data_IF_974123940998
#
_entry.id   IF_974123940998
#
_cell.length_a   1.000
_cell.length_b   1.000
_cell.length_c   1.000
_cell.angle_alpha   90.00
_cell.angle_beta   90.00
_cell.angle_gamma   90.00
#
_symmetry.space_group_name_H-M   'P 1'
#
loop_
_entity.id
_entity.type
_entity.pdbx_description
1 polymer ?
#
# COMPACT_ATOMS: atom_id res chain seq x y z
N UNK A 1 -15.31 10.04 -6.00
CA UNK A 1 -14.16 8.95 -5.98
C UNK A 1 -13.76 9.06 -7.84
N UNK A 2 -14.65 8.74 -8.67
CA UNK A 2 -13.87 8.79 -9.67
C UNK A 2 -13.28 9.87 -11.19
N UNK A 3 -13.82 11.03 -10.07
CA UNK A 3 -13.25 11.94 -10.83
C UNK A 3 -11.54 12.68 -10.04
N UNK A 4 -11.27 11.67 -8.41
CA UNK A 4 -10.15 11.87 -7.96
C UNK A 4 -9.28 11.12 -8.80
N UNK A 5 -9.59 9.36 -8.82
CA UNK A 5 -8.63 9.02 -9.25
C UNK A 5 -8.63 9.18 -10.52
N UNK A 6 -9.27 9.48 -11.50
CA UNK A 6 -9.04 9.90 -12.88
C UNK A 6 -7.64 11.36 -12.51
N UNK A 7 -8.07 12.22 -12.03
CA UNK A 7 -7.07 13.73 -11.80
C UNK A 7 -5.77 12.84 -11.47
N UNK A 8 -5.51 11.76 -10.12
CA UNK A 8 -4.74 11.18 -9.91
C UNK A 8 -3.69 10.30 -11.11
N UNK A 9 -5.07 10.00 -12.16
CA UNK A 9 -4.21 8.77 -12.71
C UNK A 9 -3.27 10.10 -14.46
N UNK A 10 -4.10 11.27 -14.49
CA UNK A 10 -3.59 12.07 -15.52
C UNK A 10 -2.57 12.87 -14.88
N UNK A 11 -2.24 13.11 -13.52
CA UNK A 11 -1.29 13.65 -13.21
C UNK A 11 0.05 12.13 -13.20
N UNK A 12 -0.17 11.32 -12.94
CA UNK A 12 1.37 9.96 -13.07
C UNK A 12 1.57 9.98 -14.19
N UNK A 13 0.76 9.86 -15.26
CA UNK A 13 0.94 10.05 -16.67
C UNK A 13 1.82 11.16 -17.26
N UNK A 14 1.37 12.40 -17.27
CA UNK A 14 1.83 13.79 -17.08
C UNK A 14 3.38 13.86 -16.72
N UNK A 15 3.71 13.37 -15.57
CA UNK A 15 4.95 13.17 -14.72
C UNK A 15 5.66 11.88 -15.56
N UNK A 16 5.21 10.98 -16.65
CA UNK A 16 5.97 9.80 -17.12
C UNK A 16 6.22 8.89 -16.09
N UNK A 17 5.19 8.99 -14.84
CA UNK A 17 5.80 7.47 -14.09
C UNK A 17 5.26 6.56 -14.65
N UNK A 18 6.08 4.99 -14.47
CA UNK A 18 5.61 3.98 -15.58
C UNK A 18 5.08 3.57 -14.46
N UNK A 19 4.01 2.57 -15.24
CA UNK A 19 2.79 2.17 -14.23
C UNK A 19 3.19 1.17 -13.34
N UNK A 20 4.50 0.27 -13.20
CA UNK A 20 4.66 -0.80 -12.41
C UNK A 20 5.88 -0.20 -11.55
N UNK A 21 5.86 1.58 -11.26
CA UNK A 21 6.24 2.39 -10.17
C UNK A 21 4.53 2.91 -9.58
N UNK A 22 3.59 3.58 -10.14
CA UNK A 22 2.50 3.90 -9.87
C UNK A 22 2.23 2.58 -9.10
N UNK A 23 1.91 1.61 -9.82
CA UNK A 23 1.41 0.37 -8.88
C UNK A 23 2.17 0.13 -7.83
N UNK A 24 3.32 0.17 -7.46
CA UNK A 24 4.41 -0.34 -6.16
C UNK A 24 4.19 0.98 -5.56
N UNK A 25 3.76 2.23 -5.43
CA UNK A 25 3.54 3.12 -4.72
C UNK A 25 2.12 3.10 -4.21
N UNK A 26 1.30 2.74 -5.08
CA UNK A 26 -0.11 2.52 -4.33
C UNK A 26 -0.35 1.44 -3.55
N UNK A 27 0.33 0.00 -4.17
CA UNK A 27 0.20 -0.99 -3.17
C UNK A 27 1.23 -0.84 -1.89
N UNK A 28 2.25 0.04 -1.90
CA UNK A 28 2.92 0.24 -0.90
C UNK A 28 2.05 1.30 0.48
N UNK A 29 1.59 2.16 -0.33
CA UNK A 29 0.53 2.70 0.44
C UNK A 29 -1.12 2.63 0.94
N UNK A 30 -1.76 1.66 0.41
CA UNK A 30 -2.70 0.97 0.12
C UNK A 30 -2.30 -0.24 1.68
N UNK A 31 -1.21 -0.91 1.48
CA UNK A 31 -0.82 -2.10 2.86
C UNK A 31 -0.51 -0.98 3.66
N UNK A 32 0.23 -0.01 3.79
CA UNK A 32 0.54 0.36 5.05
C UNK A 32 -0.59 1.14 5.84
N UNK A 33 -2.04 1.36 5.27
CA UNK A 33 -3.03 1.75 6.17
C UNK A 33 -3.99 0.91 6.41
N UNK A 34 -3.48 -0.12 5.72
CA UNK A 34 -4.55 -1.22 6.56
C UNK A 34 -3.95 -1.44 7.60
N UNK A 35 -2.71 -1.76 8.03
CA UNK A 35 -1.83 -1.97 8.85
C UNK A 35 -2.54 -1.12 9.74
N UNK A 36 -1.60 -0.16 9.62
CA UNK A 36 -2.14 1.18 10.40
C UNK A 36 -3.75 1.13 11.15
N UNK A 37 -4.67 0.53 11.09
CA UNK A 37 -6.11 0.74 10.83
C UNK A 37 -6.45 -0.80 11.71
N UNK A 38 -5.05 -1.70 11.49
CA UNK A 38 -5.39 -2.96 12.27
C UNK A 38 -4.27 -2.76 13.83
N UNK A 39 -3.66 -1.95 13.85
CA UNK A 39 -2.74 -1.80 14.71
C UNK A 39 -1.25 -2.21 14.23
N UNK A 40 -0.75 -2.56 13.63
CA UNK A 40 -0.16 -3.74 12.63
C UNK A 40 0.00 -4.79 13.08
N UNK A 41 -1.85 -5.49 12.94
CA UNK A 41 -1.95 -7.20 13.17
C UNK A 41 -2.21 -7.39 11.52
N UNK A 42 -1.01 -7.93 11.49
CA UNK A 42 -0.79 -8.68 10.11
C UNK A 42 -1.81 -9.94 9.39
N UNK A 43 -1.96 -10.49 10.56
CA UNK A 43 -3.32 -11.62 10.15
C UNK A 43 -4.32 -11.17 9.83
N UNK A 44 -5.00 -10.02 10.50
CA UNK A 44 -6.29 -9.46 10.20
C UNK A 44 -5.87 -8.48 8.84
N UNK A 45 -5.02 -7.99 8.73
CA UNK A 45 -4.71 -7.24 7.36
C UNK A 45 -4.66 -7.97 6.54
N UNK A 46 -3.68 -9.01 6.38
CA UNK A 46 -4.02 -9.61 5.34
C UNK A 46 -5.66 -10.36 5.17
N UNK A 47 -6.45 -10.60 5.82
CA UNK A 47 -7.52 -10.61 5.33
C UNK A 47 -8.39 -9.69 5.00
N UNK A 48 -8.27 -8.20 5.70
CA UNK A 48 -9.06 -7.53 4.80
C UNK A 48 -8.45 -7.34 3.80
N UNK A 49 -7.26 -7.09 3.25
CA UNK A 49 -6.36 -7.22 1.42
C UNK A 49 -6.67 -8.24 1.00
N UNK A 50 -7.29 -9.77 1.29
CA UNK A 50 -7.68 -10.56 0.81
C UNK A 50 -6.27 -11.66 0.11
N UNK A 51 -5.40 -10.85 1.10
CA UNK A 51 -3.79 -11.48 0.92
C UNK A 51 -3.83 -12.90 1.79
N UNK A 52 -3.30 -13.99 1.28
CA UNK A 52 -2.69 -15.13 2.66
C UNK A 52 -1.34 -14.34 3.16
N UNK A 53 -1.27 -14.32 4.51
CA UNK A 53 -0.19 -14.26 5.39
C UNK A 53 1.33 -13.91 5.11
N UNK A 54 1.56 -14.65 4.55
CA UNK A 54 2.52 -14.68 3.92
C UNK A 54 3.32 -14.22 2.71
N UNK A 55 2.41 -13.89 1.75
CA UNK A 55 2.35 -12.59 0.95
C UNK A 55 2.80 -11.51 1.31
N UNK A 56 1.43 -10.92 2.48
CA UNK A 56 1.78 -9.74 3.34
C UNK A 56 3.07 -9.14 3.47
N UNK A 57 3.12 -10.59 4.19
CA UNK A 57 4.69 -10.37 5.21
C UNK A 57 5.82 -10.29 4.21
N UNK A 58 5.99 -11.22 3.07
CA UNK A 58 7.21 -10.64 2.14
C UNK A 58 6.73 -9.20 1.34
N UNK A 59 5.86 -8.49 1.13
CA UNK A 59 5.42 -7.20 0.83
C UNK A 59 5.87 -6.11 1.80
N UNK A 60 5.69 -6.74 3.21
CA UNK A 60 6.12 -5.89 4.00
C UNK A 60 7.76 -5.58 4.42
N UNK A 61 8.35 -6.44 3.77
CA UNK A 61 9.84 -6.52 4.04
C UNK A 61 10.48 -5.92 2.97
N UNK A 62 9.90 -6.06 1.65
CA UNK A 62 9.76 -5.78 0.24
C UNK A 62 9.60 -4.06 0.12
N UNK A 63 8.90 -3.67 0.43
CA UNK A 63 8.04 -2.08 1.19
C UNK A 63 8.83 -1.62 2.00
N UNK A 64 9.79 -2.34 2.45
CA UNK A 64 10.10 -2.34 4.31
C UNK A 64 9.05 -0.99 5.03
N UNK A 65 7.66 -1.63 5.25
CA UNK A 65 6.95 -1.36 6.23
C UNK A 65 6.84 -1.69 7.27
N UNK A 66 7.84 -1.24 7.87
CA UNK A 66 8.03 -0.98 9.74
C UNK A 66 6.96 -0.76 10.69
N UNK A 67 6.92 -1.87 11.69
CA UNK A 67 5.64 -1.54 12.52
C UNK A 67 5.64 -0.28 13.57
N UNK A 68 6.87 0.60 13.81
CA UNK A 68 7.20 1.34 14.33
C UNK A 68 7.68 2.60 14.09
N UNK A 69 7.04 3.22 13.02
CA UNK A 69 7.45 4.47 12.57
C UNK A 69 6.13 5.86 13.57
N UNK A 70 5.54 4.98 14.50
CA UNK A 70 4.68 5.98 14.86
C UNK A 70 5.12 5.95 16.33
N UNK A 71 5.67 5.19 17.26
CA UNK A 71 5.96 5.63 18.74
C UNK A 71 7.39 6.55 18.75
N UNK A 72 6.71 8.09 18.31
CA UNK A 72 7.92 8.91 19.23
C UNK A 72 6.91 10.14 19.29
#
# INVERSE_FOLDING_TARGET
>A
MKDQLDALVNQLVERGILFDEARAEFEKRFIRKVLETHRGNQSRAARVLGLHRNTLSRKIELYKLDRNSHRR
#
